data_IF_189032815928
#
_entry.id   IF_189032815928
#
_cell.length_a   1.000
_cell.length_b   1.000
_cell.length_c   1.000
_cell.angle_alpha   90.00
_cell.angle_beta   90.00
_cell.angle_gamma   90.00
#
_symmetry.space_group_name_H-M   'P 1'
#
loop_
_entity.id
_entity.type
_entity.pdbx_description
1 polymer ?
#
# COMPACT_ATOMS: atom_id res chain seq x y z
N UNK A 1 -19.83 -6.92 4.00
CA UNK A 1 -18.60 -8.37 3.70
C UNK A 1 -18.28 -8.65 5.33
N UNK A 2 -18.03 -9.91 6.24
CA UNK A 2 -17.96 -10.44 7.19
C UNK A 2 -16.31 -10.21 6.95
N UNK A 3 -15.69 -9.41 8.08
CA UNK A 3 -14.53 -9.43 8.31
C UNK A 3 -14.23 -10.42 9.63
N UNK A 4 -13.08 -10.87 10.21
CA UNK A 4 -12.66 -11.24 10.89
C UNK A 4 -11.53 -11.12 11.43
N UNK A 5 -10.88 -10.37 12.49
CA UNK A 5 -9.65 -10.25 13.02
C UNK A 5 -8.80 -11.82 13.48
N UNK A 6 -7.86 -11.74 13.02
CA UNK A 6 -6.89 -12.82 13.15
C UNK A 6 -5.21 -12.30 13.67
N UNK A 7 -4.46 -13.44 14.04
CA UNK A 7 -2.49 -13.07 14.43
C UNK A 7 -2.29 -13.47 13.30
N UNK A 8 -1.09 -12.96 13.00
CA UNK A 8 -0.22 -13.21 11.69
C UNK A 8 1.26 -13.92 12.90
N UNK A 9 2.17 -14.65 12.02
CA UNK A 9 3.35 -15.26 12.54
C UNK A 9 4.16 -14.15 13.19
N UNK A 10 3.99 -12.47 12.85
CA UNK A 10 4.96 -12.00 13.29
C UNK A 10 4.40 -11.18 14.65
N UNK A 11 3.09 -11.68 14.94
CA UNK A 11 2.58 -11.30 16.27
C UNK A 11 1.69 -9.78 16.03
N UNK A 12 1.69 -9.50 14.45
CA UNK A 12 0.79 -8.64 14.00
C UNK A 12 -0.77 -8.89 13.77
N UNK A 13 -1.82 -8.36 13.80
CA UNK A 13 -3.16 -8.28 13.41
C UNK A 13 -3.27 -8.08 12.27
N UNK A 14 -4.30 -9.39 11.51
CA UNK A 14 -4.59 -8.68 10.45
C UNK A 14 -6.10 -9.38 10.07
N UNK A 15 -6.97 -8.59 9.08
CA UNK A 15 -8.31 -9.21 8.88
C UNK A 15 -8.70 -10.52 7.75
N UNK A 16 -9.19 -11.32 7.93
CA UNK A 16 -9.79 -12.37 6.85
C UNK A 16 -11.18 -12.09 6.24
N UNK A 17 -11.51 -12.40 5.32
CA UNK A 17 -12.29 -11.76 4.57
C UNK A 17 -12.79 -13.54 4.25
N UNK A 18 -14.17 -13.62 5.58
CA UNK A 18 -14.37 -15.19 5.54
C UNK A 18 -15.37 -15.85 4.15
N UNK A 19 -15.76 -15.20 2.95
CA UNK A 19 -16.50 -15.74 2.31
C UNK A 19 -15.41 -15.35 0.61
N UNK A 20 -14.14 -15.29 1.19
CA UNK A 20 -13.21 -15.53 -0.18
C UNK A 20 -12.03 -16.24 0.73
N UNK A 21 -11.47 -16.72 2.07
CA UNK A 21 -10.75 -17.15 2.66
C UNK A 21 -9.23 -16.50 2.78
N UNK A 22 -9.75 -15.11 2.49
CA UNK A 22 -8.05 -14.16 1.89
C UNK A 22 -7.91 -13.30 3.09
N UNK A 23 -7.12 -12.92 3.20
CA UNK A 23 -6.22 -12.10 4.52
C UNK A 23 -6.03 -10.83 3.57
N UNK A 24 -6.45 -9.33 4.46
CA UNK A 24 -5.74 -8.18 4.22
C UNK A 24 -4.07 -8.26 4.08
N UNK A 25 -3.26 -9.19 4.73
CA UNK A 25 -1.77 -9.59 4.73
C UNK A 25 -1.22 -10.43 4.50
N UNK A 26 -0.22 -11.11 4.59
CA UNK A 26 0.58 -12.43 4.62
C UNK A 26 0.75 -12.73 6.39
N UNK A 27 -0.42 -14.20 6.23
CA UNK A 27 -0.48 -14.98 7.14
C UNK A 27 1.54 -14.93 8.23
N UNK A 28 1.91 -15.25 7.52
CA UNK A 28 3.48 -15.09 7.85
C UNK A 28 4.32 -14.11 8.60
N UNK A 29 3.78 -12.78 8.09
CA UNK A 29 3.86 -11.44 9.15
C UNK A 29 3.44 -10.31 8.43
N UNK A 30 2.44 -9.51 8.58
CA UNK A 30 2.09 -8.46 7.99
C UNK A 30 2.98 -7.05 7.98
N UNK A 31 3.48 -7.22 9.03
CA UNK A 31 4.77 -5.82 8.92
C UNK A 31 6.08 -6.31 8.43
N UNK A 32 6.66 -7.31 8.73
CA UNK A 32 7.64 -7.78 7.77
C UNK A 32 7.43 -7.94 6.09
N UNK A 33 6.05 -8.60 5.99
CA UNK A 33 6.29 -7.95 4.38
C UNK A 33 5.87 -6.71 3.69
N UNK A 34 5.12 -6.01 4.85
CA UNK A 34 4.97 -4.63 4.95
C UNK A 34 6.46 -3.42 4.66
N UNK A 35 7.37 -4.23 5.49
CA UNK A 35 8.77 -3.23 5.37
C UNK A 35 9.33 -3.82 3.72
N UNK A 36 9.40 -5.22 3.78
CA UNK A 36 10.12 -5.47 2.19
C UNK A 36 9.85 -5.16 1.49
N UNK A 37 8.74 -5.08 0.92
CA UNK A 37 7.59 -5.30 -0.48
C UNK A 37 7.80 -3.23 -0.56
N UNK A 38 7.18 -2.96 0.43
CA UNK A 38 6.61 -1.18 0.04
C UNK A 38 7.48 -0.37 0.76
N UNK A 39 8.46 -0.73 1.83
CA UNK A 39 9.24 0.32 2.30
C UNK A 39 11.02 -0.11 1.71
N UNK A 40 11.89 -1.38 1.74
CA UNK A 40 12.87 -1.11 1.08
C UNK A 40 12.74 -1.23 -0.43
N UNK A 41 11.64 -2.31 -1.01
CA UNK A 41 11.90 -2.42 -2.24
C UNK A 41 11.20 -1.10 -3.26
N UNK A 42 10.32 0.06 -2.32
CA UNK A 42 9.74 1.21 -2.91
C UNK A 42 10.62 2.28 -2.45
N UNK A 43 10.10 2.63 -1.27
CA UNK A 43 10.30 4.13 -0.62
C UNK A 43 11.53 4.12 -0.52
N UNK A 44 12.45 3.21 0.12
CA UNK A 44 13.78 3.93 -0.17
C UNK A 44 14.64 4.41 -1.07
N UNK A 45 13.95 3.73 -2.44
CA UNK A 45 15.10 4.43 -3.52
C UNK A 45 14.49 5.76 -3.23
N UNK A 46 13.78 6.70 -3.11
CA UNK A 46 13.64 8.02 -2.72
C UNK A 46 13.92 8.65 -1.86
N UNK A 47 14.55 7.82 -0.82
CA UNK A 47 15.71 8.69 0.47
C UNK A 47 15.89 10.30 -0.17
N UNK A 48 15.80 11.13 0.96
CA UNK A 48 16.48 12.77 0.95
C UNK A 48 15.39 13.50 0.01
N UNK A 49 14.17 12.85 -1.16
CA UNK A 49 13.46 13.40 -1.74
C UNK A 49 11.91 13.64 -1.46
N UNK A 50 11.34 14.82 -1.82
CA UNK A 50 10.24 15.14 -1.79
C UNK A 50 9.50 14.24 -2.76
N UNK A 51 8.48 13.62 -2.66
CA UNK A 51 7.45 12.45 -3.03
C UNK A 51 6.38 12.41 -3.08
N UNK A 52 5.33 12.51 -3.81
CA UNK A 52 3.91 11.85 -3.97
C UNK A 52 3.43 10.65 -4.64
N UNK A 53 2.81 9.81 -3.15
CA UNK A 53 3.05 8.22 -2.99
C UNK A 53 0.98 7.96 -3.39
N UNK A 54 1.05 7.21 -3.65
CA UNK A 54 -0.58 6.18 -4.08
C UNK A 54 -0.20 4.73 -3.82
N UNK A 55 -1.16 4.80 -2.92
CA UNK A 55 -1.59 3.36 -2.63
C UNK A 55 -2.80 2.85 -2.53
N UNK A 56 -2.97 1.81 -3.45
CA UNK A 56 -3.77 1.36 -3.86
C UNK A 56 -4.64 0.39 -3.04
N UNK A 57 -5.36 0.36 -2.29
CA UNK A 57 -6.06 -0.56 -0.77
C UNK A 57 -5.31 0.09 0.26
N UNK A 58 -5.79 0.64 0.67
CA UNK A 58 -5.65 1.58 2.14
C UNK A 58 -5.37 0.45 3.01
N UNK A 59 -6.57 -0.27 3.37
CA UNK A 59 -7.07 -1.32 4.07
C UNK A 59 -6.80 -1.22 5.48
N UNK A 60 -6.17 -1.90 5.88
CA UNK A 60 -5.50 -1.63 7.37
C UNK A 60 -4.87 -0.75 7.88
N UNK A 61 -4.42 0.61 6.74
CA UNK A 61 -3.81 1.76 7.48
C UNK A 61 -2.22 1.05 7.70
N UNK A 62 -1.69 0.31 7.39
CA UNK A 62 -0.10 -0.63 7.62
C UNK A 62 1.04 -0.18 7.09
N UNK A 63 0.90 -0.05 5.53
CA UNK A 63 1.59 0.61 4.82
C UNK A 63 1.75 2.21 4.87
N UNK A 64 0.97 2.73 5.08
CA UNK A 64 0.58 4.57 5.57
C UNK A 64 1.43 4.50 6.84
N UNK A 65 0.88 3.36 7.63
CA UNK A 65 1.72 4.36 8.81
C UNK A 65 3.20 3.75 9.05
N UNK A 66 3.78 2.95 8.54
CA UNK A 66 4.91 2.29 8.31
C UNK A 66 5.75 3.52 7.78
N UNK A 67 5.11 3.80 6.46
CA UNK A 67 5.55 4.97 5.73
C UNK A 67 5.71 5.97 6.41
N UNK A 68 4.61 6.51 7.26
CA UNK A 68 5.08 7.46 8.09
C UNK A 68 6.28 7.58 9.45
N UNK A 69 6.25 6.67 9.81
CA UNK A 69 7.17 6.26 10.69
C UNK A 69 8.71 6.58 10.45
N UNK A 70 9.02 5.94 8.90
CA UNK A 70 10.20 5.88 8.34
C UNK A 70 10.65 7.26 7.48
N UNK A 71 9.83 8.01 7.25
CA UNK A 71 9.72 9.01 6.36
C UNK A 71 10.66 10.20 6.95
N UNK A 72 10.84 10.18 8.57
CA UNK A 72 11.59 10.83 9.35
C UNK A 72 13.62 10.47 9.34
N UNK A 73 13.33 9.30 9.59
CA UNK A 73 14.71 8.49 9.12
C UNK A 73 15.00 8.66 7.79
N UNK A 74 14.40 8.29 7.04
CA UNK A 74 14.46 8.57 5.09
C UNK A 74 14.64 10.16 4.68
N UNK A 75 14.50 10.94 5.50
CA UNK A 75 14.64 12.00 5.90
C UNK A 75 13.90 12.96 4.32
N UNK A 76 12.77 12.43 4.06
CA UNK A 76 11.70 12.74 3.06
C UNK A 76 10.31 13.56 3.37
N UNK A 77 10.01 14.29 2.38
CA UNK A 77 8.66 15.28 2.65
C UNK A 77 7.70 13.94 1.55
N UNK A 78 6.63 13.60 2.12
CA UNK A 78 5.45 12.56 1.71
C UNK A 78 4.49 13.08 1.99
N UNK A 79 3.80 13.05 0.51
CA UNK A 79 2.56 13.65 -0.19
C UNK A 79 1.83 12.10 -0.73
N UNK A 80 0.91 11.49 0.97
CA UNK A 80 0.44 10.40 0.44
C UNK A 80 -0.93 10.61 0.38
N UNK A 81 -1.54 9.67 -0.82
CA UNK A 81 -2.86 9.48 -0.98
C UNK A 81 -3.16 8.01 -0.61
N UNK A 82 -4.11 7.76 -0.05
CA UNK A 82 -4.64 6.15 -0.26
C UNK A 82 -5.88 5.85 -0.84
N UNK A 83 -6.71 5.08 -1.89
CA UNK A 83 -7.56 4.29 -2.63
C UNK A 83 -8.31 3.55 -1.60
N UNK A 84 -9.48 3.92 -1.20
CA UNK A 84 -10.54 2.73 -0.53
C UNK A 84 -12.11 2.86 -0.97
N UNK A 85 -12.23 1.67 -0.84
CA UNK A 85 -13.80 1.34 -1.98
C UNK A 85 -14.48 0.91 -0.35
N UNK A 86 -13.95 0.40 0.44
CA UNK A 86 -14.45 -0.44 1.87
C UNK A 86 -14.18 0.21 3.07
N UNK A 87 -13.60 1.01 3.66
CA UNK A 87 -12.53 1.27 4.35
C UNK A 87 -13.72 0.41 5.80
N UNK A 88 -12.48 0.02 6.85
CA UNK A 88 -12.45 -0.62 7.91
C UNK A 88 -13.46 0.03 9.03
N UNK A 89 -14.43 -0.07 9.84
CA UNK A 89 -15.23 0.49 10.75
C UNK A 89 -14.14 0.54 11.89
N UNK A 90 -14.28 1.77 12.91
CA UNK A 90 -13.89 1.91 13.86
C UNK A 90 -13.33 1.05 15.19
N UNK A 91 -14.39 0.01 15.20
CA UNK A 91 -14.38 -1.26 15.85
C UNK A 91 -13.37 -2.13 15.41
N UNK A 92 -13.30 -2.34 13.85
CA UNK A 92 -12.23 -2.97 13.80
C UNK A 92 -10.59 -2.57 13.34
N UNK A 93 -10.37 -0.92 13.38
CA UNK A 93 -9.22 -0.31 13.54
C UNK A 93 -9.00 -0.62 15.27
N UNK A 94 -9.81 -0.56 16.24
CA UNK A 94 -9.59 0.14 17.29
C UNK A 94 -8.42 -1.79 17.94
N UNK A 95 -9.13 -3.37 17.00
CA UNK A 95 -8.45 -3.87 16.93
C UNK A 95 -7.09 -4.20 16.24
N UNK A 96 -6.20 -3.32 15.41
CA UNK A 96 -5.23 -3.48 15.17
C UNK A 96 -3.99 -3.22 16.19
N UNK A 97 -2.99 -4.04 16.19
CA UNK A 97 -1.87 -3.71 17.39
C UNK A 97 -0.50 -3.36 17.13
N UNK A 98 -1.16 -2.89 15.30
CA UNK A 98 0.15 -2.58 14.67
C UNK A 98 1.16 -1.35 15.66
N UNK A 99 0.46 -0.16 15.69
CA UNK A 99 1.43 1.10 16.78
C UNK A 99 2.42 0.16 18.04
N UNK A 100 1.71 -0.36 18.58
CA UNK A 100 2.21 -1.47 20.04
C UNK A 100 3.34 -2.06 19.72
N UNK A 101 3.34 -2.77 18.21
CA UNK A 101 4.16 -3.98 17.81
C UNK A 101 5.47 -3.31 17.06
N UNK A 102 5.03 -1.50 16.15
CA UNK A 102 6.04 -1.03 15.96
C UNK A 102 6.35 0.05 16.48
N UNK A 103 6.43 -0.34 18.31
CA UNK A 103 6.97 0.61 19.42
C UNK A 103 6.78 2.35 18.70
N UNK A 104 5.62 2.53 18.07
CA UNK A 104 5.21 3.76 18.02
C UNK A 104 5.51 4.85 18.80
N UNK A 105 5.36 4.83 19.75
CA UNK A 105 5.40 6.15 20.91
C UNK A 105 4.06 6.78 21.31
N UNK A 106 4.71 7.90 20.80
CA UNK A 106 4.06 9.44 21.21
C UNK A 106 2.90 9.09 19.35
N UNK A 107 3.64 8.57 18.21
CA UNK A 107 3.10 8.28 17.04
C UNK A 107 1.76 7.41 16.88
N UNK A 108 1.40 6.79 18.24
CA UNK A 108 0.22 5.79 18.11
C UNK A 108 -1.12 6.85 17.81
N UNK A 109 -1.23 8.12 18.25
CA UNK A 109 -2.16 9.23 17.77
C UNK A 109 -1.86 9.33 16.40
N UNK A 110 -1.49 9.08 15.63
CA UNK A 110 -1.14 9.42 14.17
C UNK A 110 -2.09 8.35 13.54
N UNK A 111 -1.72 6.84 14.09
CA UNK A 111 -2.23 5.69 12.95
C UNK A 111 -3.61 6.33 13.85
N UNK A 112 -4.64 6.31 14.78
CA UNK A 112 -5.75 6.88 14.47
C UNK A 112 -6.05 8.09 13.89
N UNK A 113 -5.39 9.41 14.07
CA UNK A 113 -5.38 10.61 13.36
C UNK A 113 -6.06 9.81 11.46
N UNK A 114 -4.65 9.05 11.01
CA UNK A 114 -4.91 8.76 10.16
C UNK A 114 -6.31 7.87 9.49
N UNK A 115 -6.62 6.91 10.49
CA UNK A 115 -8.31 6.31 10.59
C UNK A 115 -9.23 7.25 10.25
N UNK A 116 -9.09 8.22 11.00
CA UNK A 116 -9.96 9.05 11.48
C UNK A 116 -10.05 10.50 10.73
N UNK A 117 -9.01 10.67 9.67
CA UNK A 117 -9.28 12.38 9.14
C UNK A 117 -10.06 11.86 7.64
N UNK A 118 -10.99 12.67 7.72
CA UNK A 118 -11.79 13.15 6.62
C UNK A 118 -11.33 12.43 5.20
N UNK A 119 -12.31 12.08 4.45
CA UNK A 119 -12.13 10.92 3.03
C UNK A 119 -12.11 12.16 2.33
N UNK A 120 -10.88 12.32 1.31
CA UNK A 120 -11.05 13.44 0.03
C UNK A 120 -10.62 14.57 0.22
N UNK A 121 -10.33 15.18 1.81
CA UNK A 121 -9.46 16.01 2.27
C UNK A 121 -7.71 15.85 3.00
N UNK A 122 -6.61 16.91 2.46
CA UNK A 122 -5.92 16.62 2.88
C UNK A 122 -5.53 17.19 4.04
N UNK A 123 -4.96 16.52 4.67
CA UNK A 123 -4.43 16.40 6.19
C UNK A 123 -3.37 16.61 6.29
N UNK A 124 -2.37 17.28 7.18
CA UNK A 124 -0.74 17.15 7.78
C UNK A 124 -1.18 16.49 9.02
N UNK A 125 -0.30 15.14 8.38
CA UNK A 125 0.40 14.70 9.83
C UNK A 125 1.53 14.40 10.43
N UNK A 126 2.36 15.69 9.93
CA UNK A 126 3.54 16.29 10.47
C UNK A 126 3.77 17.34 9.37
N UNK A 127 4.98 18.34 9.73
CA UNK A 127 5.16 19.10 8.61
C UNK A 127 5.57 18.63 7.40
N UNK A 128 5.70 17.56 7.01
CA UNK A 128 6.86 17.22 6.03
C UNK A 128 5.59 15.69 5.71
N UNK A 129 4.41 15.55 6.08
CA UNK A 129 3.71 14.22 5.45
C UNK A 129 2.06 15.17 5.78
N UNK A 130 1.82 14.79 4.36
CA UNK A 130 0.33 14.82 4.51
C UNK A 130 0.05 13.83 3.63
N UNK A 131 -1.49 13.52 4.39
CA UNK A 131 -2.47 12.15 4.07
C UNK A 131 -3.93 12.73 3.10
N UNK A 132 -4.24 12.31 2.07
CA UNK A 132 -5.21 12.31 1.76
C UNK A 132 -5.91 10.86 1.11
N UNK A 133 -6.59 10.64 2.12
CA UNK A 133 -7.71 9.53 2.12
C UNK A 133 -8.84 9.81 0.75
N UNK A 134 -9.18 8.46 -0.43
CA UNK A 134 -9.79 8.51 -1.10
C UNK A 134 -11.02 7.31 -1.72
N UNK A 135 -12.43 7.78 -0.98
CA UNK A 135 -13.01 6.76 -0.98
C UNK A 135 -13.84 6.89 -2.66
N UNK A 136 -13.09 5.70 -3.17
CA UNK A 136 -13.61 5.48 -4.29
C UNK A 136 -13.22 4.52 -4.68
N UNK A 137 -13.67 3.53 -5.71
CA UNK A 137 -12.69 2.22 -6.55
C UNK A 137 -11.65 2.95 -7.20
N UNK A 138 -11.17 1.31 -7.56
CA UNK A 138 -9.75 2.08 -8.34
C UNK A 138 -9.88 2.18 -9.69
N UNK A 139 -11.00 1.79 -10.13
CA UNK A 139 -11.34 1.79 -11.49
C UNK A 139 -11.82 3.40 -12.08
N UNK A 140 -11.95 4.33 -11.05
CA UNK A 140 -12.19 5.83 -11.10
C UNK A 140 -10.46 6.83 -10.99
N UNK A 141 -10.00 6.01 -10.63
CA UNK A 141 -8.56 6.52 -11.07
C UNK A 141 -8.15 6.97 -12.12
N UNK A 142 -8.39 8.53 -12.16
CA UNK A 142 -8.19 9.26 -13.74
C UNK A 142 -6.35 9.80 -13.65
N UNK A 143 -6.04 10.09 -12.66
CA UNK A 143 -4.79 10.77 -12.54
C UNK A 143 -3.59 10.43 -13.30
N UNK A 144 -3.04 11.44 -13.75
CA UNK A 144 -1.75 12.19 -14.65
C UNK A 144 -0.92 12.25 -14.39
N UNK A 145 0.50 11.50 -14.31
CA UNK A 145 2.27 12.09 -14.32
C UNK A 145 1.83 12.96 -13.08
N UNK A 146 1.43 12.55 -11.99
CA UNK A 146 1.02 12.82 -10.57
C UNK A 146 2.51 12.54 -9.69
N UNK A 147 2.46 11.06 -9.42
CA UNK A 147 2.96 9.91 -8.15
C UNK A 147 4.43 9.51 -9.07
N UNK A 148 5.27 9.60 -7.57
CA UNK A 148 6.23 9.21 -8.12
C UNK A 148 6.60 7.76 -7.69
N UNK A 149 5.83 6.88 -6.95
CA UNK A 149 5.96 5.59 -6.49
C UNK A 149 4.41 5.80 -6.50
N UNK A 150 4.17 4.25 -6.72
CA UNK A 150 2.35 3.94 -6.43
C UNK A 150 3.07 2.29 -5.09
N UNK A 151 2.22 2.31 -4.22
CA UNK A 151 2.10 0.93 -3.71
C UNK A 151 0.55 0.71 -4.55
N UNK A 152 0.95 -0.66 -5.05
CA UNK A 152 0.25 -1.55 -5.11
C UNK A 152 -0.61 -2.60 -4.64
N UNK A 153 -1.23 -2.47 -3.44
CA UNK A 153 -1.85 -3.60 -2.77
C UNK A 153 -3.16 -4.18 -2.52
N UNK A 154 -3.44 -4.14 -3.50
CA UNK A 154 -4.71 -4.83 -4.11
C UNK A 154 -4.84 -6.49 -3.28
N UNK A 155 -5.60 -6.97 -3.14
CA UNK A 155 -6.30 -8.06 -2.86
C UNK A 155 -5.82 -9.41 -4.42
N UNK A 156 -5.39 -10.72 -4.03
CA UNK A 156 -4.55 -10.69 -5.06
C UNK A 156 -5.36 -11.68 -6.01
N UNK A 157 -4.65 -11.82 -7.16
CA UNK A 157 -5.44 -11.99 -8.73
C UNK A 157 -5.97 -13.33 -8.64
N UNK A 158 -6.10 -14.38 -7.28
CA UNK A 158 -6.80 -15.23 -7.56
C UNK A 158 -8.13 -14.93 -7.03
N UNK A 159 -8.37 -14.06 -6.25
CA UNK A 159 -9.71 -13.48 -5.51
C UNK A 159 -10.32 -12.26 -6.44
N UNK A 160 -9.69 -11.80 -6.69
CA UNK A 160 -9.59 -10.50 -7.33
C UNK A 160 -9.25 -10.26 -8.37
N UNK A 161 -9.44 -11.06 -9.49
CA UNK A 161 -8.44 -10.54 -10.86
C UNK A 161 -8.60 -9.98 -11.97
N UNK A 162 -9.80 -9.08 -11.59
CA UNK A 162 -10.25 -8.18 -12.09
C UNK A 162 -9.22 -6.57 -11.91
N UNK A 163 -8.87 -6.66 -10.73
CA UNK A 163 -7.89 -5.60 -10.39
C UNK A 163 -6.31 -5.88 -10.81
N UNK A 164 -6.24 -6.88 -11.90
CA UNK A 164 -4.65 -7.51 -12.10
C UNK A 164 -5.18 -7.16 -13.96
N UNK A 165 -5.62 -6.42 -14.21
CA UNK A 165 -6.24 -6.38 -15.68
C UNK A 165 -5.13 -5.05 -16.10
N UNK A 166 -4.67 -5.29 -17.35
CA UNK A 166 -4.22 -4.37 -18.51
C UNK A 166 -5.11 -2.65 -17.92
N UNK A 167 -5.96 -2.52 -17.89
CA UNK A 167 -6.97 -1.59 -18.25
C UNK A 167 -6.80 -0.81 -16.58
N UNK A 168 -6.25 -1.69 -15.36
CA UNK A 168 -6.08 -1.16 -14.58
C UNK A 168 -4.58 -0.45 -14.08
N UNK A 169 -3.67 -1.40 -14.96
CA UNK A 169 -2.50 -0.96 -15.17
C UNK A 169 -2.11 0.29 -15.93
N UNK A 170 -3.00 0.44 -17.07
CA UNK A 170 -2.75 1.42 -17.91
C UNK A 170 -3.18 2.65 -17.37
N UNK A 171 -4.20 2.69 -16.17
CA UNK A 171 -4.19 3.86 -15.25
C UNK A 171 -3.38 3.99 -13.85
N UNK A 172 -2.40 2.85 -13.57
CA UNK A 172 -1.50 3.33 -13.02
C UNK A 172 -0.07 3.78 -13.85
N UNK A 173 0.08 3.26 -15.22
CA UNK A 173 1.05 4.02 -15.54
C UNK A 173 0.66 5.41 -15.64
N UNK A 174 -0.66 5.79 -16.08
CA UNK A 174 -1.02 6.93 -16.79
C UNK A 174 -0.37 7.81 -15.08
N UNK A 175 -0.63 7.05 -14.16
CA UNK A 175 -1.12 8.26 -12.71
C UNK A 175 0.45 8.31 -12.49
N UNK A 176 1.54 7.42 -12.70
CA UNK A 176 2.86 7.61 -12.65
C UNK A 176 3.63 8.83 -13.22
N UNK A 177 4.14 9.89 -12.78
CA UNK A 177 5.56 10.49 -13.47
C UNK A 177 6.18 9.66 -14.14
N UNK A 178 6.62 10.24 -15.16
CA UNK A 178 8.09 9.40 -15.89
C UNK A 178 9.34 9.51 -14.91
N UNK A 179 9.85 7.87 -14.81
CA UNK A 179 10.92 7.65 -14.08
C UNK A 179 9.98 7.15 -12.45
N UNK A 180 8.75 7.31 -12.79
CA UNK A 180 8.03 6.99 -11.47
C UNK A 180 8.02 5.04 -11.20
N UNK A 181 8.05 4.46 -10.11
CA UNK A 181 7.73 3.69 -9.82
C UNK A 181 6.37 2.55 -8.90
N UNK A 182 5.96 1.60 -9.68
CA UNK A 182 5.31 0.64 -8.86
C UNK A 182 5.63 -0.81 -8.49
N UNK A 183 5.20 -1.18 -6.76
CA UNK A 183 5.62 -2.09 -6.10
C UNK A 183 4.53 -2.62 -5.48
N UNK A 184 4.55 -3.65 -5.55
CA UNK A 184 3.34 -5.14 -5.77
C UNK A 184 4.02 -6.20 -4.41
N UNK A 185 3.64 -6.98 -3.71
CA UNK A 185 3.87 -8.21 -3.57
C UNK A 185 3.47 -9.06 -4.43
N UNK A 186 2.92 -8.96 -5.52
CA UNK A 186 2.34 -10.24 -6.01
C UNK A 186 3.49 -10.22 -6.78
N UNK A 187 3.56 -11.75 -7.82
CA UNK A 187 4.53 -12.16 -8.71
C UNK A 187 3.76 -13.14 -10.02
N UNK A 188 2.35 -13.00 -9.82
CA UNK A 188 1.57 -13.96 -10.93
C UNK A 188 2.10 -13.63 -12.30
N UNK A 189 2.73 -14.37 -13.21
CA UNK A 189 2.84 -14.10 -14.71
C UNK A 189 1.18 -13.13 -15.63
N UNK A 190 0.52 -13.26 -15.06
CA UNK A 190 -0.29 -12.73 -15.51
C UNK A 190 -0.32 -11.61 -15.40
N UNK A 191 -0.13 -10.90 -13.85
CA UNK A 191 0.08 -9.63 -13.60
C UNK A 191 1.51 -8.79 -14.17
N UNK A 192 2.48 -9.73 -14.36
CA UNK A 192 3.41 -9.50 -15.11
C UNK A 192 3.16 -8.86 -16.78
N UNK A 193 2.27 -9.77 -17.35
CA UNK A 193 2.56 -9.63 -18.80
C UNK A 193 1.56 -8.25 -19.27
N UNK A 194 0.48 -8.00 -17.74
CA UNK A 194 -0.34 -6.99 -18.22
C UNK A 194 0.10 -5.59 -17.76
N UNK A 195 0.88 -5.50 -17.03
CA UNK A 195 1.98 -4.15 -16.62
C UNK A 195 2.88 -4.09 -18.00
N UNK A 196 3.37 -5.64 -17.98
CA UNK A 196 4.23 -4.93 -19.70
C UNK A 196 3.49 -4.73 -20.80
N UNK A 197 2.44 -5.30 -20.94
CA UNK A 197 1.44 -4.39 -22.33
C UNK A 197 1.28 -3.04 -21.80
N UNK A 198 1.09 -2.34 -21.02
CA UNK A 198 0.82 -0.88 -20.87
C UNK A 198 2.14 -0.14 -21.07
N UNK A 199 3.57 -0.32 -20.84
CA UNK A 199 4.51 0.19 -21.15
C UNK A 199 5.49 0.01 -19.97
N UNK A 200 4.65 -0.67 -18.69
CA UNK A 200 6.00 -0.68 -17.60
C UNK A 200 7.07 -1.62 -17.93
N UNK A 201 8.41 -1.33 -17.55
CA UNK A 201 9.43 -1.57 -17.89
C UNK A 201 9.88 -2.73 -16.22
N UNK A 202 9.04 -4.32 -15.98
CA UNK A 202 9.05 -5.11 -14.90
C UNK A 202 10.13 -5.67 -14.32
N UNK A 203 10.57 -6.05 -13.46
CA UNK A 203 11.64 -6.44 -12.75
C UNK A 203 11.09 -7.90 -11.90
N UNK A 204 11.53 -8.64 -12.24
CA UNK A 204 11.10 -9.37 -10.32
C UNK A 204 12.24 -9.51 -9.30
N UNK A 205 11.88 -9.56 -8.47
CA UNK A 205 12.66 -9.12 -6.90
C UNK A 205 12.46 -10.61 -6.07
N UNK A 206 13.34 -10.57 -4.90
CA UNK A 206 12.99 -11.65 -4.05
C UNK A 206 11.81 -11.44 -3.55
N UNK A 207 10.85 -11.98 -3.01
CA UNK A 207 9.62 -11.88 -2.77
C UNK A 207 9.65 -12.11 -0.86
N UNK A 208 8.85 -10.93 0.12
CA UNK A 208 9.01 -11.09 1.49
C UNK A 208 8.91 -12.37 2.03
N UNK A 209 9.43 -12.62 3.34
CA UNK A 209 9.24 -13.99 4.30
C UNK A 209 9.14 -15.19 3.75
N UNK A 210 9.79 -15.75 2.79
CA UNK A 210 9.93 -17.02 1.83
C UNK A 210 9.27 -17.13 1.11
N UNK A 211 8.20 -15.86 0.40
CA UNK A 211 7.53 -16.02 -0.93
C UNK A 211 9.01 -15.61 -2.24
N UNK A 212 8.88 -16.65 -3.55
CA UNK A 212 10.10 -16.82 -4.33
C UNK A 212 10.02 -15.12 -5.04
N UNK A 213 9.59 -14.61 -5.35
CA UNK A 213 9.11 -13.16 -6.14
C UNK A 213 8.20 -12.64 -5.70
N UNK A 214 8.30 -10.96 -6.51
CA UNK A 214 7.85 -9.89 -5.97
C UNK A 214 7.82 -9.22 -7.30
N UNK A 215 7.42 -8.01 -7.80
CA UNK A 215 7.12 -7.45 -9.12
C UNK A 215 7.50 -6.22 -8.36
N UNK A 216 8.33 -4.90 -9.40
CA UNK A 216 8.65 -3.73 -9.46
C UNK A 216 8.55 -3.53 -10.97
N UNK A 217 7.47 -2.52 -11.23
CA UNK A 217 7.77 -1.85 -12.33
C UNK A 217 7.89 -0.32 -12.40
N UNK A 218 8.38 -0.01 -13.53
CA UNK A 218 9.21 1.45 -14.00
C UNK A 218 8.62 2.22 -15.34
N UNK A 219 7.94 3.25 -15.18
CA UNK A 219 7.78 4.12 -15.75
C UNK A 219 9.43 4.96 -16.69
N UNK A 220 9.20 4.49 -17.62
CA UNK A 220 10.35 4.74 -18.44
C UNK A 220 9.99 6.16 -19.46
#
# INVERSE_FOLDING_TARGET
MKRKIIYTQDGSTTLEIEAWGEHYHSMRGAIGEAYHVFIHQGLELFAGKKIFLLEIGLGTGLNAFITFLEHERLQQTIHYEGVEAYPLTAEEVACLNYPELLDAGDKKSVFELLHSAPWDETVSLSPTFTLKKRLQSFEQICDQERFDLIYFDAFSASVQPELWTETLFERMYQALKTGGILVTYASKGSARRAMQAVGFKVEKLPGALGKRDMLRAKKE
#
